data_IF_494731368455
#
_entry.id   IF_494731368455
#
_cell.length_a   1.000
_cell.length_b   1.000
_cell.length_c   1.000
_cell.angle_alpha   90.00
_cell.angle_beta   90.00
_cell.angle_gamma   90.00
#
_symmetry.space_group_name_H-M   'P 1'
#
loop_
_entity.id
_entity.type
_entity.pdbx_description
1 polymer ?
#
# COMPACT_ATOMS: atom_id res chain seq x y z
N UNK A 1 -7.54 0.09 6.14
CA UNK A 1 -6.60 0.14 5.50
C UNK A 1 -6.57 0.21 4.39
N UNK A 2 -5.64 1.30 3.63
CA UNK A 2 -5.26 1.36 2.21
C UNK A 2 -3.89 0.15 1.96
N UNK A 3 -4.29 -0.33 0.80
CA UNK A 3 -2.99 -1.31 0.57
C UNK A 3 -2.33 -0.41 -0.94
N UNK A 4 -1.17 -0.20 -0.84
CA UNK A 4 -0.12 1.01 -2.10
C UNK A 4 0.67 -0.66 -2.70
N UNK A 5 0.41 -0.46 -3.76
CA UNK A 5 1.68 -1.36 -4.57
C UNK A 5 2.78 -0.37 -5.01
N UNK A 6 4.25 -0.42 -4.25
CA UNK A 6 5.25 -0.03 -4.93
C UNK A 6 5.83 -0.57 -6.36
N UNK A 7 6.16 0.13 -7.14
CA UNK A 7 7.04 -0.48 -8.12
C UNK A 7 7.77 0.56 -7.94
N UNK A 8 9.07 0.21 -6.96
CA UNK A 8 10.32 0.80 -7.00
C UNK A 8 10.45 2.76 -6.72
N UNK A 9 9.27 3.20 -7.17
CA UNK A 9 9.33 4.81 -7.22
C UNK A 9 9.47 5.44 -5.79
N UNK A 10 10.63 6.27 -6.04
CA UNK A 10 10.83 7.28 -5.29
C UNK A 10 9.61 8.05 -4.27
N UNK A 11 8.88 8.21 -5.25
CA UNK A 11 7.49 8.93 -4.49
C UNK A 11 6.85 8.62 -3.69
N UNK A 12 6.46 6.65 -3.31
CA UNK A 12 5.66 6.30 -2.88
C UNK A 12 5.62 6.72 -1.33
N UNK A 13 7.34 6.69 -0.88
CA UNK A 13 7.45 6.79 0.53
C UNK A 13 6.39 8.61 0.87
N UNK A 14 6.65 9.17 -0.06
CA UNK A 14 5.78 10.73 0.57
C UNK A 14 4.49 10.72 0.33
N UNK A 15 3.93 9.92 -0.25
CA UNK A 15 1.90 9.59 -0.59
C UNK A 15 1.74 8.54 0.66
N UNK A 16 2.92 7.66 1.44
CA UNK A 16 2.72 6.72 2.67
C UNK A 16 2.58 7.69 3.28
N UNK A 17 3.92 8.44 3.56
CA UNK A 17 3.69 9.32 4.79
C UNK A 17 2.45 10.03 4.73
N UNK A 18 2.21 11.30 3.93
CA UNK A 18 0.92 11.83 4.03
C UNK A 18 -0.38 10.99 4.19
N UNK A 19 -0.51 10.13 3.96
CA UNK A 19 -2.10 9.01 4.44
C UNK A 19 -1.86 9.12 6.04
N UNK A 20 -0.48 8.54 6.37
CA UNK A 20 -0.20 8.27 8.09
C UNK A 20 -0.38 9.44 8.68
N UNK A 21 -0.08 10.73 8.31
CA UNK A 21 -0.04 12.30 8.76
C UNK A 21 -1.60 12.16 8.90
N UNK A 22 -2.67 11.74 7.68
CA UNK A 22 -4.03 11.64 7.74
C UNK A 22 -4.77 10.77 8.83
N UNK A 23 -3.57 9.66 9.38
CA UNK A 23 -4.14 8.82 10.78
C UNK A 23 -4.80 7.43 9.51
N UNK A 24 -4.79 7.67 8.50
CA UNK A 24 -5.08 6.33 7.55
C UNK A 24 -3.80 5.05 7.63
N UNK A 25 -4.27 4.00 7.95
CA UNK A 25 -3.47 2.42 7.98
C UNK A 25 -3.42 2.02 6.40
N UNK A 26 -1.82 2.50 6.46
CA UNK A 26 -1.21 2.13 4.70
C UNK A 26 -0.54 0.84 5.16
N UNK A 27 -0.65 -0.34 4.42
CA UNK A 27 0.37 -1.44 4.20
C UNK A 27 1.33 -1.08 2.98
N UNK A 28 1.64 -1.42 2.35
CA UNK A 28 2.86 -0.54 1.44
C UNK A 28 4.06 -2.17 0.77
N UNK A 29 3.47 -2.51 -0.14
CA UNK A 29 4.16 -3.67 -1.08
C UNK A 29 5.22 -3.65 -2.03
N UNK A 30 5.80 -3.91 -2.33
CA UNK A 30 6.32 -4.24 -4.08
C UNK A 30 5.92 -4.94 -4.69
N UNK A 31 5.68 -4.54 -5.63
CA UNK A 31 4.43 -5.22 -6.72
C UNK A 31 5.26 -6.76 -7.26
N UNK A 32 6.00 -6.99 -7.20
CA UNK A 32 7.06 -8.42 -6.96
C UNK A 32 6.94 -8.88 -5.66
N UNK A 33 6.20 -8.49 -4.14
CA UNK A 33 6.51 -9.28 -3.12
C UNK A 33 4.84 -9.54 -2.68
N UNK A 34 3.88 -9.70 -3.48
CA UNK A 34 2.94 -9.73 -2.94
C UNK A 34 2.08 -10.33 -4.22
N UNK A 35 1.12 -11.32 -3.99
CA UNK A 35 -0.12 -11.82 -4.91
C UNK A 35 -1.37 -11.74 -5.13
N UNK A 36 -2.09 -11.83 -6.25
CA UNK A 36 -3.72 -11.29 -6.03
C UNK A 36 -4.16 -11.83 -5.21
N UNK A 37 -4.04 -12.90 -4.79
CA UNK A 37 -4.80 -13.82 -4.39
C UNK A 37 -4.46 -13.30 -2.40
N UNK A 38 -3.58 -12.90 -2.42
CA UNK A 38 -3.34 -12.42 -0.69
C UNK A 38 -3.83 -11.00 -0.79
N UNK A 39 -3.73 -10.26 -1.43
CA UNK A 39 -4.78 -9.06 -2.12
C UNK A 39 -6.17 -9.37 -1.45
N UNK A 40 -6.23 -10.53 -2.25
CA UNK A 40 -7.91 -10.69 -1.93
C UNK A 40 -8.06 -11.47 -0.38
N UNK A 41 -7.40 -11.90 0.15
CA UNK A 41 -7.34 -12.19 1.83
C UNK A 41 -7.19 -10.73 2.42
N UNK A 42 -6.17 -10.14 2.58
CA UNK A 42 -5.99 -8.65 2.83
C UNK A 42 -7.65 -8.31 2.71
N UNK A 43 -7.94 -8.27 1.81
CA UNK A 43 -9.55 -7.56 1.31
C UNK A 43 -9.16 -5.73 2.10
N UNK A 44 -8.52 -5.25 1.05
CA UNK A 44 -8.35 -3.73 1.60
C UNK A 44 -9.87 -2.97 0.85
N UNK A 45 -9.49 -1.93 1.75
CA UNK A 45 -10.56 -1.02 1.66
C UNK A 45 -10.11 0.00 0.17
N UNK A 46 -9.06 -0.08 -0.11
CA UNK A 46 -8.68 1.41 -1.01
C UNK A 46 -7.21 0.36 -1.65
N UNK A 47 -7.10 0.45 -3.08
CA UNK A 47 -5.63 -0.26 -3.56
C UNK A 47 -5.38 1.03 -4.65
#
# INVERSE_FOLDING_TARGET
MLLMIDNYDSFTYNIVQYFAELGQEVDDRRNDDITIEEIADINPNYL
#
